data_IF_859028640668
#
_entry.id   IF_859028640668
#
_cell.length_a   1.000
_cell.length_b   1.000
_cell.length_c   1.000
_cell.angle_alpha   90.00
_cell.angle_beta   90.00
_cell.angle_gamma   90.00
#
_symmetry.space_group_name_H-M   'P 1'
#
loop_
_entity.id
_entity.type
_entity.pdbx_description
1 polymer ?
#
# COMPACT_ATOMS: atom_id res chain seq x y z
N UNK A 1 27.27 9.67 20.90
CA UNK A 1 26.58 8.50 21.27
C UNK A 1 25.37 8.45 20.07
N UNK A 2 25.65 7.68 19.29
CA UNK A 2 24.69 7.32 18.20
C UNK A 2 23.03 8.12 18.29
N UNK A 3 23.12 8.45 17.05
CA UNK A 3 21.68 8.95 16.81
C UNK A 3 20.83 7.10 17.28
N UNK A 4 19.92 6.76 17.35
CA UNK A 4 19.38 5.87 17.36
C UNK A 4 18.38 6.05 16.78
N UNK A 5 18.68 6.20 15.49
CA UNK A 5 17.22 6.10 14.13
C UNK A 5 16.03 5.54 14.65
N UNK A 6 14.82 5.95 14.86
CA UNK A 6 13.79 5.40 15.07
C UNK A 6 13.94 4.61 14.13
N UNK A 7 13.79 3.42 14.11
CA UNK A 7 13.45 2.13 13.48
C UNK A 7 11.95 2.31 13.37
N UNK A 8 10.97 3.19 13.45
CA UNK A 8 10.01 2.78 13.05
C UNK A 8 10.01 2.34 11.85
N UNK A 9 10.03 1.20 11.74
CA UNK A 9 9.49 0.42 10.74
C UNK A 9 8.01 0.97 10.47
N UNK A 10 7.69 1.80 8.96
CA UNK A 10 6.73 2.68 9.07
C UNK A 10 5.81 1.30 8.33
N UNK A 11 4.99 0.55 9.25
CA UNK A 11 4.50 -0.37 9.07
C UNK A 11 2.96 0.34 8.98
N UNK A 12 2.23 0.77 7.67
CA UNK A 12 0.67 1.20 7.83
C UNK A 12 0.23 0.08 7.43
N UNK A 13 -1.05 -0.38 8.15
CA UNK A 13 -2.02 -0.91 8.08
C UNK A 13 -3.39 -0.98 7.64
N UNK A 14 -4.00 -1.00 6.53
CA UNK A 14 -5.38 -0.63 6.54
C UNK A 14 -6.12 -1.96 6.79
N UNK A 15 -7.60 -1.69 7.50
CA UNK A 15 -7.73 -3.05 7.97
C UNK A 15 -9.56 -2.46 7.60
N UNK A 16 -10.24 -3.66 6.69
CA UNK A 16 -11.79 -3.06 6.60
C UNK A 16 -12.48 -4.22 6.77
N UNK A 17 -13.41 -4.49 7.50
CA UNK A 17 -14.77 -5.01 7.83
C UNK A 17 -16.52 -5.20 6.83
N UNK A 18 -16.67 -5.81 6.24
CA UNK A 18 -18.00 -5.57 5.64
C UNK A 18 -18.50 -6.99 5.72
N UNK A 19 -19.72 -7.01 5.31
CA UNK A 19 -20.74 -7.79 4.86
C UNK A 19 -20.98 -8.61 3.78
N UNK A 20 -20.28 -9.77 3.82
CA UNK A 20 -20.47 -10.34 2.48
C UNK A 20 -21.98 -10.63 1.98
N UNK A 21 -22.43 -10.01 1.32
CA UNK A 21 -24.04 -10.02 0.73
C UNK A 21 -24.42 -11.55 0.31
N UNK A 22 -23.24 -12.23 -0.64
CA UNK A 22 -23.12 -13.26 -1.32
C UNK A 22 -23.55 -14.70 0.18
N UNK A 23 -22.35 -14.50 1.37
CA UNK A 23 -22.21 -15.45 2.44
C UNK A 23 -23.00 -15.65 3.67
N UNK A 24 -23.68 -13.98 3.76
CA UNK A 24 -23.93 -12.88 4.64
C UNK A 24 -23.47 -13.39 6.26
N UNK A 25 -22.00 -13.36 5.98
CA UNK A 25 -20.66 -13.48 6.66
C UNK A 25 -19.88 -12.40 7.02
N UNK A 26 -19.50 -11.60 7.78
CA UNK A 26 -18.29 -10.86 8.46
C UNK A 26 -17.26 -11.18 8.03
N UNK A 27 -17.03 -10.28 6.72
CA UNK A 27 -15.28 -10.59 6.39
C UNK A 27 -14.22 -9.52 6.47
N UNK A 28 -12.89 -9.91 6.90
CA UNK A 28 -11.78 -8.55 6.73
C UNK A 28 -11.26 -8.82 5.48
N UNK A 29 -10.96 -7.88 4.31
CA UNK A 29 -9.84 -7.22 4.06
C UNK A 29 -8.56 -6.76 4.69
N UNK A 30 -7.67 -7.06 4.05
CA UNK A 30 -6.70 -5.92 4.90
C UNK A 30 -5.35 -5.19 3.26
N UNK A 31 -4.84 -4.62 3.88
CA UNK A 31 -3.52 -4.02 2.50
C UNK A 31 -2.68 -3.22 4.12
N UNK A 32 -1.63 -3.84 3.89
CA UNK A 32 -0.29 -3.45 4.33
C UNK A 32 0.87 -2.78 3.77
N UNK A 33 1.69 -2.27 4.01
CA UNK A 33 2.87 -1.36 3.59
C UNK A 33 3.60 -1.16 4.27
N UNK A 34 4.95 -1.73 4.27
CA UNK A 34 6.45 -1.97 4.81
C UNK A 34 6.82 -0.74 3.75
N UNK A 35 7.97 0.13 4.55
CA UNK A 35 8.81 0.87 4.01
C UNK A 35 10.28 0.10 4.61
N UNK A 36 11.35 -0.14 3.69
CA UNK A 36 12.52 -0.23 4.35
C UNK A 36 13.68 0.54 3.79
N UNK A 37 14.30 1.38 4.89
CA UNK A 37 14.74 2.65 4.15
C UNK A 37 16.15 2.40 3.33
N UNK A 38 16.61 3.69 2.75
CA UNK A 38 17.99 3.47 2.07
C UNK A 38 19.32 2.86 3.20
N UNK A 39 20.26 2.14 2.55
CA UNK A 39 21.35 1.47 3.42
C UNK A 39 22.35 1.66 3.08
N UNK A 40 23.71 1.81 3.25
CA UNK A 40 24.67 2.54 3.51
C UNK A 40 25.53 0.70 3.13
N UNK A 41 26.12 0.05 1.95
CA UNK A 41 26.99 -0.93 2.13
C UNK A 41 28.57 -0.88 2.69
N UNK A 42 29.26 -1.74 3.13
CA UNK A 42 30.52 -1.80 3.71
C UNK A 42 31.51 -1.28 2.50
N UNK A 43 31.14 -1.37 1.07
CA UNK A 43 31.87 -0.46 0.34
C UNK A 43 31.86 0.86 0.54
N UNK A 44 30.58 1.38 0.61
CA UNK A 44 30.27 2.78 0.53
C UNK A 44 29.27 2.94 -0.09
N UNK A 45 28.65 2.33 -0.66
CA UNK A 45 27.71 2.34 -1.49
C UNK A 45 26.39 2.47 -1.14
N UNK A 46 25.40 3.42 -1.36
CA UNK A 46 23.80 3.69 -0.79
C UNK A 46 23.05 2.66 -1.70
N UNK A 47 22.34 2.26 -1.38
CA UNK A 47 21.56 0.96 -1.69
C UNK A 47 19.76 2.08 -1.60
N UNK A 48 19.34 2.13 -2.39
CA UNK A 48 17.82 2.58 -2.57
C UNK A 48 17.11 1.72 -1.37
N UNK A 49 16.59 2.83 -0.70
CA UNK A 49 14.67 1.69 -0.16
C UNK A 49 13.98 0.78 -1.02
N UNK A 50 13.04 0.16 -0.27
CA UNK A 50 11.73 -0.77 -0.97
C UNK A 50 10.31 -0.56 -0.05
N UNK A 51 9.47 -0.56 -0.76
CA UNK A 51 8.07 -0.68 -0.26
C UNK A 51 7.62 -1.98 -0.45
N UNK A 52 7.36 -2.91 0.29
CA UNK A 52 6.52 -3.96 0.26
C UNK A 52 4.73 -3.80 0.38
N UNK A 53 3.81 -4.16 -0.36
CA UNK A 53 2.66 -4.15 0.03
C UNK A 53 1.96 -5.37 -0.40
N UNK A 54 1.46 -5.51 0.75
CA UNK A 54 0.43 -7.20 0.88
C UNK A 54 -0.82 -6.52 0.88
N UNK A 55 -1.79 -7.61 0.53
CA UNK A 55 -3.58 -7.10 0.28
C UNK A 55 -3.78 -8.76 0.38
N UNK A 56 -4.60 -9.20 1.68
CA UNK A 56 -5.73 -10.06 1.96
C UNK A 56 -6.94 -10.01 2.41
N UNK A 57 -7.17 -11.45 2.53
CA UNK A 57 -8.73 -11.16 3.03
C UNK A 57 -8.86 -12.39 3.91
N UNK A 58 -9.30 -12.07 5.12
CA UNK A 58 -9.20 -12.45 6.13
C UNK A 58 -7.82 -13.25 7.00
N UNK A 59 -7.40 -14.26 6.89
CA UNK A 59 -6.47 -15.00 7.21
C UNK A 59 -5.67 -14.90 5.96
N UNK A 60 -6.16 -15.20 4.83
CA UNK A 60 -5.17 -15.56 3.43
C UNK A 60 -4.67 -13.96 2.69
N UNK A 61 -3.27 -14.33 2.47
CA UNK A 61 -2.62 -13.36 1.79
C UNK A 61 -2.99 -13.58 -0.23
N UNK A 62 -3.41 -12.77 -0.36
CA UNK A 62 -4.05 -12.36 -2.14
C UNK A 62 -3.21 -11.65 -3.11
N UNK A 63 -2.90 -10.61 -2.26
CA UNK A 63 -1.34 -9.90 -3.41
C UNK A 63 -0.34 -9.80 -2.31
N UNK A 64 1.24 -10.11 -2.97
CA UNK A 64 2.34 -9.12 -2.36
C UNK A 64 3.61 -8.91 -3.70
N UNK A 65 3.82 -7.52 -3.08
CA UNK A 65 4.82 -6.62 -4.18
C UNK A 65 5.67 -6.22 -3.28
N UNK A 66 7.06 -6.08 -4.18
CA UNK A 66 7.76 -5.63 -3.43
C UNK A 66 8.35 -4.86 -4.56
N UNK A 67 8.33 -3.55 -4.20
CA UNK A 67 8.68 -2.07 -5.42
C UNK A 67 10.34 -1.62 -4.45
N UNK A 68 10.73 -1.24 -5.86
CA UNK A 68 11.47 0.09 -5.81
C UNK A 68 10.68 1.26 -5.52
N UNK A 69 11.08 2.30 -5.18
CA UNK A 69 10.52 3.60 -5.04
C UNK A 69 9.98 3.75 -5.93
N UNK A 70 10.83 4.06 -7.31
CA UNK A 70 10.24 4.57 -8.64
C UNK A 70 8.88 3.64 -8.97
N UNK A 71 8.47 2.62 -8.31
CA UNK A 71 7.41 1.47 -9.15
C UNK A 71 6.41 1.78 -7.56
N UNK A 72 6.74 1.77 -6.52
CA UNK A 72 5.90 2.49 -5.86
C UNK A 72 5.00 4.43 -5.91
N UNK A 73 6.05 4.93 -6.35
CA UNK A 73 5.50 6.25 -6.89
C UNK A 73 4.69 6.37 -8.47
N UNK A 74 4.70 5.38 -9.26
CA UNK A 74 3.84 5.23 -10.58
C UNK A 74 2.85 4.22 -9.53
N UNK A 75 3.08 3.57 -9.44
CA UNK A 75 1.99 2.81 -8.25
C UNK A 75 0.54 3.80 -7.29
N UNK A 76 1.62 5.04 -6.97
CA UNK A 76 0.80 6.07 -6.33
C UNK A 76 -0.09 6.79 -7.44
N UNK A 77 0.82 7.31 -7.45
CA UNK A 77 -0.05 8.23 -9.07
C UNK A 77 -1.07 7.35 -10.38
N UNK A 78 -1.13 6.15 -10.76
CA UNK A 78 -2.32 5.33 -11.12
C UNK A 78 -3.33 5.37 -10.17
N UNK A 79 -3.74 5.29 -9.27
CA UNK A 79 -4.31 4.93 -8.33
C UNK A 79 -4.83 6.12 -7.82
N UNK A 80 -4.16 7.26 -7.98
CA UNK A 80 -5.00 8.81 -7.76
C UNK A 80 -5.48 9.06 -9.06
N UNK A 81 -5.01 8.74 -10.63
CA UNK A 81 -6.02 8.91 -11.34
C UNK A 81 -6.92 8.45 -11.43
N UNK A 82 -7.01 6.52 -11.12
CA UNK A 82 -8.03 6.00 -11.07
C UNK A 82 -9.40 6.53 -10.00
N UNK A 83 -8.57 7.15 -8.79
CA UNK A 83 -9.87 7.94 -8.27
C UNK A 83 -10.78 9.03 -8.82
N UNK A 84 -9.77 10.30 -9.46
CA UNK A 84 -9.84 10.89 -10.10
C UNK A 84 -10.99 10.75 -11.10
N UNK A 85 -10.37 9.78 -12.59
CA UNK A 85 -11.54 9.33 -13.35
C UNK A 85 -12.93 9.12 -13.06
N UNK A 86 -13.08 7.98 -11.73
CA UNK A 86 -13.96 7.68 -10.77
C UNK A 86 -15.08 8.65 -10.32
N UNK A 87 -14.58 9.88 -9.95
CA UNK A 87 -15.52 10.32 -9.56
C UNK A 87 -15.97 11.60 -10.95
N UNK A 88 -15.58 11.79 -11.90
CA UNK A 88 -15.36 12.62 -12.64
C UNK A 88 -16.56 11.93 -13.50
N UNK A 89 -16.46 10.84 -13.81
CA UNK A 89 -17.78 9.53 -14.44
C UNK A 89 -18.84 9.75 -13.54
N UNK A 90 -18.91 9.71 -12.28
CA UNK A 90 -20.29 9.80 -11.18
C UNK A 90 -20.41 11.29 -11.54
N UNK A 91 -19.75 12.01 -11.25
CA UNK A 91 -20.24 13.57 -11.45
C UNK A 91 -20.97 14.01 -12.78
N UNK A 92 -21.03 12.68 -14.01
CA UNK A 92 -21.33 12.90 -15.01
C UNK A 92 -22.37 12.77 -14.84
N UNK A 93 -22.94 11.04 -14.38
CA UNK A 93 -24.12 10.27 -13.90
C UNK A 93 -24.73 11.58 -13.61
N UNK A 94 -24.78 11.72 -12.62
CA UNK A 94 -25.82 12.39 -11.78
C UNK A 94 -26.01 13.64 -12.05
N UNK A 95 -25.61 14.03 -13.37
CA UNK A 95 -26.33 15.32 -14.17
C UNK A 95 -27.33 14.93 -15.21
N UNK A 96 -27.45 13.98 -15.63
CA UNK A 96 -28.11 13.31 -16.38
C UNK A 96 -29.79 12.46 -15.92
#
# INVERSE_FOLDING_TARGET
MGDKTHAYERRLQLKHFFEDRATNQTRRTWCEMQVSMPEKSSEGWVNDGKVRIMIGEDKDLKASFLLSLDEASRFAKNLTMAIEDHEAEKAKLWRE
#
